data_IF_665281248015
#
_entry.id   IF_665281248015
#
_cell.length_a   1.000
_cell.length_b   1.000
_cell.length_c   1.000
_cell.angle_alpha   90.00
_cell.angle_beta   90.00
_cell.angle_gamma   90.00
#
_symmetry.space_group_name_H-M   'P 1'
#
loop_
_entity.id
_entity.type
_entity.pdbx_description
1 polymer ?
#
# COMPACT_ATOMS: atom_id res chain seq x y z
N UNK A 1 -8.69 -12.38 -23.94
CA UNK A 1 -7.86 -13.10 -24.02
C UNK A 1 -7.12 -12.46 -24.86
N UNK A 2 -5.68 -12.49 -24.28
CA UNK A 2 -4.73 -12.32 -25.21
C UNK A 2 -4.04 -13.37 -26.04
N UNK A 3 -3.98 -13.60 -27.02
CA UNK A 3 -3.17 -15.08 -27.08
C UNK A 3 -3.52 -16.33 -26.18
N UNK A 4 -4.64 -16.58 -25.94
CA UNK A 4 -5.43 -17.60 -25.77
C UNK A 4 -5.20 -17.60 -23.89
N UNK A 5 -4.64 -16.66 -23.22
CA UNK A 5 -4.46 -16.30 -22.17
C UNK A 5 -5.57 -15.59 -21.79
N UNK A 6 -5.86 -15.89 -20.11
CA UNK A 6 -6.72 -15.05 -19.88
C UNK A 6 -6.30 -13.33 -19.45
N UNK A 7 -6.82 -12.52 -19.47
CA UNK A 7 -6.04 -11.09 -19.00
C UNK A 7 -7.10 -10.92 -17.29
N UNK A 8 -6.63 -10.55 -16.54
CA UNK A 8 -7.03 -10.07 -15.71
C UNK A 8 -6.52 -8.67 -15.16
N UNK A 9 -6.71 -7.30 -15.34
CA UNK A 9 -6.28 -5.88 -14.79
C UNK A 9 -7.08 -5.99 -13.24
N UNK A 10 -5.63 -5.82 -12.81
CA UNK A 10 -5.83 -6.63 -11.22
C UNK A 10 -6.48 -5.15 -9.98
N UNK A 11 -6.23 -3.95 -10.74
CA UNK A 11 -6.29 -2.47 -10.36
C UNK A 11 -6.66 -1.94 -11.31
N UNK A 12 -8.58 -1.70 -11.72
CA UNK A 12 -8.49 -0.54 -12.71
C UNK A 12 -9.47 0.44 -12.08
N UNK A 13 -9.47 1.50 -12.46
CA UNK A 13 -9.88 3.29 -11.74
C UNK A 13 -11.10 3.05 -12.20
N UNK A 14 -12.69 3.73 -11.27
CA UNK A 14 -13.74 4.52 -11.51
C UNK A 14 -13.51 5.88 -11.22
N UNK A 15 -13.98 6.70 -12.42
CA UNK A 15 -14.22 7.94 -11.87
C UNK A 15 -15.64 7.80 -11.70
N UNK A 16 -15.83 8.35 -10.46
CA UNK A 16 -16.95 8.34 -9.86
C UNK A 16 -17.37 9.38 -10.09
N UNK A 17 -18.84 9.81 -10.30
CA UNK A 17 -20.03 10.65 -10.30
C UNK A 17 -19.88 11.03 -8.90
N UNK A 18 -19.73 12.58 -8.01
CA UNK A 18 -20.36 12.73 -7.05
C UNK A 18 -21.67 13.26 -6.94
N UNK A 19 -22.44 13.50 -8.12
CA UNK A 19 -23.69 13.71 -7.93
C UNK A 19 -24.46 12.34 -8.25
N UNK A 20 -24.06 11.55 -8.84
CA UNK A 20 -24.62 9.77 -8.91
C UNK A 20 -24.20 9.34 -7.14
N UNK A 21 -23.21 9.66 -6.65
CA UNK A 21 -22.95 9.37 -5.49
C UNK A 21 -24.04 9.84 -4.00
N UNK A 22 -24.06 11.08 -4.32
CA UNK A 22 -25.61 11.49 -3.51
C UNK A 22 -26.83 10.93 -3.26
N UNK A 23 -27.11 9.96 -4.31
CA UNK A 23 -27.95 9.18 -4.60
C UNK A 23 -28.20 8.07 -3.41
N UNK A 24 -27.09 7.74 -2.87
CA UNK A 24 -26.13 6.79 -1.94
C UNK A 24 -26.37 7.06 -0.41
N UNK A 25 -25.97 8.60 -0.31
CA UNK A 25 -25.94 9.47 0.68
C UNK A 25 -27.21 9.66 1.84
N UNK A 26 -26.81 9.31 2.90
CA UNK A 26 -27.72 9.82 4.13
C UNK A 26 -28.04 11.88 3.25
N UNK A 27 -29.35 12.18 3.77
CA UNK A 27 -29.72 13.53 3.56
C UNK A 27 -28.28 14.60 4.45
N UNK A 28 -27.97 14.56 5.34
CA UNK A 28 -27.02 15.12 6.55
C UNK A 28 -26.33 15.49 5.76
N UNK A 29 -25.43 14.50 4.78
CA UNK A 29 -23.67 14.06 4.08
C UNK A 29 -24.07 14.81 2.70
N UNK A 30 -25.11 15.27 2.20
CA UNK A 30 -24.96 15.24 0.62
C UNK A 30 -24.84 16.44 0.20
N UNK A 31 -24.79 17.40 1.22
CA UNK A 31 -24.44 18.82 0.62
C UNK A 31 -22.84 19.04 1.41
N UNK A 32 -21.96 18.13 1.88
CA UNK A 32 -20.66 17.54 2.53
C UNK A 32 -19.92 17.25 1.21
N UNK A 33 -20.64 16.80 0.23
CA UNK A 33 -20.10 16.29 -0.99
C UNK A 33 -20.25 17.05 -2.58
N UNK A 34 -19.41 17.57 -3.57
CA UNK A 34 -19.49 17.83 -5.02
C UNK A 34 -18.34 17.37 -5.61
N UNK A 35 -19.09 18.73 -6.82
CA UNK A 35 -17.75 18.92 -7.74
C UNK A 35 -17.75 20.55 -7.61
N UNK A 36 -16.22 21.12 -7.89
CA UNK A 36 -15.64 22.29 -8.31
C UNK A 36 -15.03 22.40 -9.28
N UNK A 37 -14.59 23.84 -10.26
CA UNK A 37 -13.63 23.62 -10.83
C UNK A 37 -12.74 24.82 -10.31
N UNK A 38 -11.62 24.42 -9.97
CA UNK A 38 -10.38 24.77 -9.52
C UNK A 38 -9.75 26.59 -10.15
N UNK A 39 -8.70 26.61 -9.70
CA UNK A 39 -8.45 28.33 -9.70
C UNK A 39 -7.19 27.72 -11.39
N UNK A 40 -7.51 26.44 -11.63
CA UNK A 40 -6.72 26.40 -13.09
C UNK A 40 -7.30 25.92 -14.29
N UNK A 41 -9.03 25.54 -13.74
CA UNK A 41 -9.91 25.02 -14.89
C UNK A 41 -10.30 23.85 -14.92
N UNK A 42 -9.26 23.36 -13.83
CA UNK A 42 -9.54 21.57 -13.48
C UNK A 42 -10.54 21.16 -12.82
N UNK A 43 -11.74 20.23 -13.11
CA UNK A 43 -12.41 19.19 -12.40
C UNK A 43 -12.12 19.12 -11.09
N UNK A 44 -12.50 19.27 -10.13
CA UNK A 44 -12.23 18.48 -8.81
C UNK A 44 -13.10 18.07 -7.85
N UNK A 45 -13.17 17.32 -7.14
CA UNK A 45 -14.07 16.96 -5.96
C UNK A 45 -13.96 17.84 -4.77
N UNK A 46 -15.19 18.48 -4.55
CA UNK A 46 -15.24 19.07 -3.25
C UNK A 46 -15.52 18.06 -1.78
N UNK A 47 -15.23 18.28 -1.07
CA UNK A 47 -15.97 17.53 0.84
C UNK A 47 -15.35 18.66 1.25
N UNK A 48 -16.85 18.75 1.88
CA UNK A 48 -16.26 19.78 3.12
C UNK A 48 -16.31 18.66 4.24
N UNK A 49 -15.02 18.83 4.95
CA UNK A 49 -14.53 18.60 5.96
C UNK A 49 -14.74 18.92 7.30
N UNK A 50 -14.87 18.49 8.69
CA UNK A 50 -14.78 18.75 10.28
C UNK A 50 -13.07 19.97 10.26
N UNK A 51 -13.21 21.18 10.29
CA UNK A 51 -12.59 22.09 10.83
C UNK A 51 -12.31 22.10 12.23
N UNK A 52 -10.75 21.30 12.71
CA UNK A 52 -10.33 21.37 13.96
C UNK A 52 -9.73 22.99 14.15
N UNK A 53 -10.02 23.95 13.38
CA UNK A 53 -9.74 25.58 13.81
C UNK A 53 -10.71 25.90 13.87
N UNK A 54 -12.27 25.16 13.53
CA UNK A 54 -13.30 26.40 14.04
C UNK A 54 -14.49 25.28 14.73
N UNK A 55 -14.10 24.30 14.78
CA UNK A 55 -14.63 23.61 15.66
C UNK A 55 -16.50 22.87 14.51
N UNK A 56 -16.24 23.22 13.15
CA UNK A 56 -17.38 23.26 12.23
C UNK A 56 -16.90 22.44 11.42
N UNK A 57 -17.94 22.28 10.65
CA UNK A 57 -17.79 21.46 9.33
C UNK A 57 -17.69 22.04 8.09
N UNK A 58 -16.94 22.70 8.03
CA UNK A 58 -16.60 24.19 6.78
C UNK A 58 -15.35 24.20 6.58
N UNK A 59 -14.48 23.22 6.40
CA UNK A 59 -12.83 22.91 5.97
C UNK A 59 -13.13 22.31 4.69
N UNK A 60 -13.01 23.30 3.47
CA UNK A 60 -13.42 22.52 2.07
C UNK A 60 -12.30 22.27 1.36
N UNK A 61 -12.14 21.19 1.44
CA UNK A 61 -11.14 19.75 0.34
C UNK A 61 -11.37 19.85 -1.13
N UNK A 62 -10.45 19.91 -1.58
CA UNK A 62 -10.60 19.82 -2.73
C UNK A 62 -9.64 18.40 -3.37
N UNK A 63 -9.65 17.37 -4.07
CA UNK A 63 -9.18 16.69 -4.81
C UNK A 63 -9.45 16.09 -6.11
N UNK A 64 -8.11 15.95 -6.34
CA UNK A 64 -6.99 15.89 -5.65
C UNK A 64 -6.45 17.66 -5.39
N UNK A 65 -5.89 17.61 -4.26
CA UNK A 65 -5.45 18.85 -3.92
C UNK A 65 -4.71 19.74 -5.25
N UNK A 66 -4.97 20.50 -5.03
CA UNK A 66 -4.20 21.51 -6.85
C UNK A 66 -2.70 22.26 -6.37
N UNK A 67 -2.47 22.53 -5.14
CA UNK A 67 -1.48 23.10 -4.75
C UNK A 67 -0.94 22.45 -3.58
N UNK A 68 0.05 22.95 -2.75
CA UNK A 68 0.52 22.49 -1.82
C UNK A 68 1.55 21.16 -1.30
N UNK A 69 1.51 20.50 -0.34
CA UNK A 69 2.17 19.57 0.38
C UNK A 69 1.24 17.89 -0.02
N UNK A 70 1.13 17.26 -0.76
CA UNK A 70 0.19 16.11 -1.08
C UNK A 70 -0.25 16.56 -2.22
N UNK A 71 -0.30 17.82 -2.70
CA UNK A 71 -0.93 17.64 -4.67
C UNK A 71 -1.10 16.71 -5.47
N UNK A 72 -1.71 16.57 -6.00
CA UNK A 72 -2.61 15.84 -6.70
C UNK A 72 -1.92 16.40 -8.59
N UNK A 73 -2.05 15.28 -9.42
CA UNK A 73 -1.94 15.39 -10.52
C UNK A 73 -2.63 16.76 -11.05
N UNK A 74 -2.17 17.69 -12.35
CA UNK A 74 -2.74 18.61 -12.70
C UNK A 74 -4.09 18.58 -13.33
N UNK A 75 -3.76 17.43 -14.04
CA UNK A 75 -4.82 16.97 -15.34
C UNK A 75 -5.06 15.41 -15.22
N UNK A 76 -5.93 15.30 -13.99
CA UNK A 76 -6.71 13.88 -13.61
C UNK A 76 -7.36 13.55 -14.71
N UNK A 77 -8.29 13.49 -15.53
CA UNK A 77 -8.49 12.92 -16.81
C UNK A 77 -8.29 12.62 -18.04
N UNK A 78 -7.57 11.13 -18.44
CA UNK A 78 -6.79 11.06 -19.43
C UNK A 78 -7.88 10.85 -20.42
N UNK A 79 -7.45 11.27 -21.71
CA UNK A 79 -7.93 11.72 -23.25
C UNK A 79 -9.03 10.84 -23.95
N UNK A 80 -8.24 9.49 -23.64
CA UNK A 80 -8.73 8.23 -24.17
C UNK A 80 -9.91 7.50 -22.97
N UNK A 81 -9.12 7.34 -22.01
CA UNK A 81 -10.19 6.77 -21.20
C UNK A 81 -10.68 7.05 -20.56
N UNK A 82 -11.02 8.24 -20.10
CA UNK A 82 -11.67 8.97 -18.69
C UNK A 82 -13.37 8.29 -19.33
N UNK A 83 -13.89 8.42 -20.33
CA UNK A 83 -14.89 8.17 -20.82
C UNK A 83 -15.68 6.57 -20.53
N UNK A 84 -14.93 5.72 -20.48
CA UNK A 84 -14.94 4.84 -19.98
C UNK A 84 -14.77 4.57 -18.55
N UNK A 85 -14.02 5.35 -18.01
CA UNK A 85 -13.78 5.11 -16.58
C UNK A 85 -14.95 5.66 -15.71
N UNK A 86 -15.62 6.54 -16.60
CA UNK A 86 -17.06 6.67 -15.85
C UNK A 86 -18.33 6.21 -17.00
N UNK A 87 -18.37 5.17 -17.75
CA UNK A 87 -19.44 4.77 -18.48
C UNK A 87 -18.81 3.48 -18.80
N UNK A 88 -19.37 2.12 -17.95
CA UNK A 88 -18.60 1.00 -18.04
C UNK A 88 -19.10 -0.07 -19.41
N UNK A 89 -20.38 0.89 -20.59
CA UNK A 89 -20.25 0.22 -21.81
C UNK A 89 -18.58 1.01 -22.67
N UNK A 90 -18.64 1.83 -22.38
CA UNK A 90 -17.26 2.45 -23.12
C UNK A 90 -16.32 1.74 -22.77
N UNK A 91 -15.63 1.44 -20.93
CA UNK A 91 -14.81 0.55 -21.05
C UNK A 91 -15.18 -0.78 -21.48
N UNK A 92 -16.13 -1.80 -21.68
CA UNK A 92 -16.45 -3.09 -22.10
C UNK A 92 -15.50 -3.00 -23.39
N UNK A 93 -15.86 -2.04 -24.52
CA UNK A 93 -15.55 -1.91 -25.77
C UNK A 93 -13.62 -2.03 -25.54
N UNK A 94 -13.62 -0.68 -24.52
CA UNK A 94 -11.77 -0.96 -24.46
C UNK A 94 -11.34 -2.27 -23.67
N UNK A 95 -11.63 -2.58 -22.97
CA UNK A 95 -11.41 -4.30 -22.46
C UNK A 95 -11.58 -4.72 -23.72
N UNK A 96 -12.70 -4.86 -24.52
CA UNK A 96 -12.49 -6.20 -25.71
C UNK A 96 -11.47 -5.75 -26.95
N UNK A 97 -11.52 -4.46 -26.94
CA UNK A 97 -9.89 -3.73 -27.90
C UNK A 97 -8.53 -4.59 -27.57
N UNK A 98 -8.30 -4.39 -26.08
CA UNK A 98 -7.29 -4.97 -25.52
C UNK A 98 -7.14 -6.54 -25.25
N UNK A 99 -8.57 -7.17 -25.21
CA UNK A 99 -8.35 -8.43 -24.75
C UNK A 99 -8.39 -8.36 -23.34
N UNK A 100 -8.40 -7.76 -23.04
CA UNK A 100 -8.94 -7.85 -20.97
C UNK A 100 -10.42 -8.70 -20.80
N UNK A 101 -10.25 -9.72 -19.75
CA UNK A 101 -11.57 -10.57 -20.14
C UNK A 101 -12.24 -10.03 -18.66
N UNK A 102 -11.22 -9.85 -17.35
CA UNK A 102 -12.16 -8.87 -16.28
C UNK A 102 -10.75 -7.58 -15.90
N UNK A 103 -11.55 -6.68 -15.17
CA UNK A 103 -11.06 -5.46 -14.48
C UNK A 103 -11.78 -5.71 -12.72
N UNK A 104 -10.39 -5.21 -12.44
CA UNK A 104 -11.06 -5.40 -10.77
C UNK A 104 -10.98 -3.99 -11.10
N UNK A 105 -12.19 -3.44 -10.19
CA UNK A 105 -12.68 -1.84 -9.89
C UNK A 105 -12.02 -1.34 -8.63
N UNK A 106 -11.41 -0.57 -8.64
CA UNK A 106 -11.07 0.66 -7.58
C UNK A 106 -11.67 1.66 -7.64
N UNK A 107 -11.92 2.59 -6.52
CA UNK A 107 -11.98 4.19 -6.95
C UNK A 107 -11.14 4.99 -7.36
N UNK A 108 -11.62 6.11 -7.97
CA UNK A 108 -10.11 7.29 -7.58
C UNK A 108 -10.90 8.29 -6.56
N UNK A 109 -12.04 8.64 -6.50
CA UNK A 109 -12.90 9.45 -5.16
C UNK A 109 -12.43 9.22 -3.97
N UNK A 110 -12.69 7.85 -3.40
CA UNK A 110 -12.43 6.98 -2.43
C UNK A 110 -11.20 6.99 -1.74
N UNK A 111 -10.51 6.81 -2.72
CA UNK A 111 -8.87 7.37 -2.17
C UNK A 111 -8.76 8.21 -1.24
N UNK A 112 -9.13 9.20 -0.92
CA UNK A 112 -9.30 9.98 -0.39
C UNK A 112 -9.89 10.22 1.22
N UNK A 113 -10.95 9.23 1.12
CA UNK A 113 -11.60 8.99 2.56
C UNK A 113 -10.83 8.77 3.80
N UNK A 114 -9.64 7.73 3.43
CA UNK A 114 -8.84 7.74 4.91
C UNK A 114 -8.15 9.24 4.98
N UNK A 115 -7.95 10.08 4.44
CA UNK A 115 -7.80 11.28 4.86
C UNK A 115 -8.56 12.45 5.86
N UNK A 116 -9.77 11.87 5.63
CA UNK A 116 -10.87 12.69 6.41
C UNK A 116 -10.95 12.79 8.00
N UNK A 117 -11.53 14.60 8.45
CA UNK A 117 -11.02 13.88 9.94
C UNK A 117 -12.42 13.48 10.36
N UNK A 118 -13.59 14.12 10.07
CA UNK A 118 -14.81 13.82 10.61
C UNK A 118 -15.17 12.40 9.49
N UNK A 119 -14.66 11.17 11.16
CA UNK A 119 -15.27 9.95 11.33
C UNK A 119 -16.99 9.35 10.53
N UNK A 120 -17.77 10.04 11.15
CA UNK A 120 -18.94 9.84 10.74
C UNK A 120 -19.46 9.92 9.42
N UNK A 121 -18.49 11.37 8.77
CA UNK A 121 -18.65 11.63 6.81
C UNK A 121 -17.69 10.31 6.56
N UNK A 122 -16.97 10.27 6.93
CA UNK A 122 -16.11 8.95 6.09
C UNK A 122 -16.67 7.54 6.36
N UNK A 123 -17.54 7.15 6.98
CA UNK A 123 -18.50 6.00 7.25
C UNK A 123 -19.39 6.31 6.41
N UNK A 124 -20.14 7.03 6.64
CA UNK A 124 -21.42 7.51 4.96
C UNK A 124 -20.75 7.68 3.66
N UNK A 125 -19.61 8.07 3.28
CA UNK A 125 -19.09 8.05 1.94
C UNK A 125 -18.54 6.82 1.74
N UNK A 126 -17.62 6.15 2.58
CA UNK A 126 -17.42 4.60 2.03
C UNK A 126 -18.68 3.68 2.17
N UNK A 127 -19.80 3.62 2.91
CA UNK A 127 -21.23 2.97 2.54
C UNK A 127 -21.75 3.37 0.83
N UNK A 128 -21.56 4.79 1.06
CA UNK A 128 -22.39 5.46 -0.06
C UNK A 128 -21.64 4.99 -1.68
N UNK A 129 -20.24 4.96 -1.45
CA UNK A 129 -19.05 4.83 -2.11
C UNK A 129 -19.53 3.00 -2.45
N UNK A 130 -19.46 1.81 -1.77
CA UNK A 130 -19.46 0.94 -1.71
C UNK A 130 -21.09 0.30 -2.84
N UNK A 131 -22.02 0.87 -2.22
CA UNK A 131 -23.50 0.59 -2.90
C UNK A 131 -23.75 1.38 -4.28
N UNK A 132 -22.86 2.36 -4.35
CA UNK A 132 -22.53 3.01 -5.92
C UNK A 132 -22.23 1.92 -6.81
N UNK A 133 -20.46 1.96 -6.35
CA UNK A 133 -19.67 0.67 -7.21
C UNK A 133 -20.61 -0.65 -7.31
N UNK A 134 -20.67 -1.17 -6.26
CA UNK A 134 -21.55 -2.70 -6.68
C UNK A 134 -22.54 -2.60 -7.77
N UNK A 135 -23.64 -1.47 -7.45
CA UNK A 135 -24.26 -1.34 -8.22
C UNK A 135 -24.15 -0.98 -9.71
N UNK A 136 -23.21 0.01 -10.07
CA UNK A 136 -22.68 0.42 -11.24
C UNK A 136 -21.68 -0.90 -12.32
N UNK A 137 -21.61 -1.67 -11.27
CA UNK A 137 -20.55 -2.75 -12.02
C UNK A 137 -21.58 -3.94 -12.34
N UNK A 138 -23.07 -3.88 -11.98
CA UNK A 138 -23.94 -5.23 -12.10
C UNK A 138 -24.29 -4.97 -13.69
N UNK A 139 -24.84 -6.48 -14.35
CA UNK A 139 -25.12 -6.36 -15.87
C UNK A 139 -24.34 -6.14 -16.72
N UNK A 140 -22.45 -6.74 -16.52
CA UNK A 140 -21.53 -6.51 -17.59
C UNK A 140 -21.20 -7.87 -17.44
N UNK A 141 -21.51 -9.21 -17.40
CA UNK A 141 -21.59 -10.30 -17.09
C UNK A 141 -20.69 -10.98 -16.53
N UNK A 142 -20.49 -10.11 -15.41
CA UNK A 142 -19.78 -10.28 -14.28
C UNK A 142 -17.84 -10.37 -14.92
N UNK A 143 -17.69 -9.20 -15.74
CA UNK A 143 -16.84 -8.81 -16.24
C UNK A 143 -15.83 -7.43 -15.28
N UNK A 144 -16.58 -6.96 -14.58
CA UNK A 144 -16.47 -5.49 -13.48
C UNK A 144 -16.56 -6.76 -12.26
N UNK A 145 -15.50 -6.08 -11.01
CA UNK A 145 -15.31 -7.09 -10.00
C UNK A 145 -15.26 -5.62 -9.03
N UNK A 146 -16.25 -4.99 -8.41
CA UNK A 146 -16.04 -3.96 -7.46
C UNK A 146 -15.47 -4.36 -6.16
N UNK A 147 -14.51 -3.50 -5.71
CA UNK A 147 -13.35 -3.71 -4.18
C UNK A 147 -14.13 -2.51 -3.51
N UNK A 148 -14.22 -3.21 -2.31
CA UNK A 148 -15.24 -2.15 -1.37
C UNK A 148 -13.70 -1.38 -0.51
N UNK A 149 -14.29 -0.78 0.67
CA UNK A 149 -13.85 0.68 0.99
C UNK A 149 -14.23 0.93 2.27
N UNK A 150 -12.90 0.79 3.20
CA UNK A 150 -13.30 0.55 4.28
C UNK A 150 -12.82 2.06 5.26
N UNK A 151 -14.02 2.61 6.35
CA UNK A 151 -13.37 3.75 7.21
C UNK A 151 -12.38 3.67 7.84
N UNK A 152 -10.86 3.06 8.35
CA UNK A 152 -10.20 3.22 9.02
C UNK A 152 -10.05 3.72 9.88
N UNK A 153 -10.76 5.09 10.06
CA UNK A 153 -10.75 6.06 11.47
C UNK A 153 -11.71 5.37 12.53
N UNK A 154 -12.50 4.14 12.21
CA UNK A 154 -13.67 3.33 12.99
C UNK A 154 -13.27 1.99 12.46
N UNK A 155 -12.34 1.44 13.29
CA UNK A 155 -12.52 -0.35 13.41
C UNK A 155 -13.85 -1.12 13.12
N UNK A 156 -14.49 -0.73 14.29
CA UNK A 156 -16.09 -1.41 14.06
C UNK A 156 -16.74 -1.19 13.21
N UNK A 157 -16.64 0.27 12.83
CA UNK A 157 -17.24 0.28 11.81
C UNK A 157 -17.11 -0.05 10.02
N UNK A 158 -15.76 -0.01 10.01
CA UNK A 158 -14.58 -0.92 9.16
C UNK A 158 -15.45 -2.14 9.01
N UNK A 159 -14.86 -2.80 9.71
CA UNK A 159 -15.06 -4.38 10.07
C UNK A 159 -16.94 -4.56 9.35
N UNK A 160 -17.53 -3.51 9.94
CA UNK A 160 -18.71 -4.29 9.75
C UNK A 160 -19.34 -3.87 8.23
N UNK A 161 -18.78 -2.70 7.65
CA UNK A 161 -18.49 -2.76 6.42
C UNK A 161 -18.13 -3.39 5.48
N UNK A 162 -16.79 -4.09 6.14
CA UNK A 162 -16.22 -5.19 5.14
C UNK A 162 -17.26 -6.66 5.40
N UNK A 163 -17.94 -6.84 6.18
CA UNK A 163 -18.72 -7.94 6.35
C UNK A 163 -20.06 -7.54 5.11
N UNK A 164 -21.02 -6.39 5.03
CA UNK A 164 -21.42 -6.00 3.94
C UNK A 164 -20.77 -6.10 2.75
N UNK A 165 -19.61 -5.44 2.39
CA UNK A 165 -18.93 -5.30 0.85
C UNK A 165 -19.16 -6.67 0.58
N UNK A 166 -18.55 -7.93 1.21
CA UNK A 166 -18.14 -9.26 0.64
C UNK A 166 -19.78 -10.02 0.85
N UNK A 167 -20.71 -10.02 1.84
CA UNK A 167 -21.60 -10.94 2.17
C UNK A 167 -23.15 -10.40 1.45
N UNK A 168 -23.26 -9.22 1.14
CA UNK A 168 -24.31 -8.38 0.78
C UNK A 168 -24.32 -7.70 -0.60
N UNK A 169 -23.02 -7.33 -0.75
CA UNK A 169 -22.21 -6.64 -2.22
C UNK A 169 -22.08 -7.54 -2.97
N UNK A 170 -21.41 -8.73 -2.89
CA UNK A 170 -20.62 -9.78 -3.62
C UNK A 170 -19.20 -9.38 -4.29
N UNK A 171 -18.67 -8.37 -3.18
CA UNK A 171 -17.12 -7.92 -3.82
C UNK A 171 -16.17 -9.42 -3.05
N UNK A 172 -15.61 -8.96 -3.93
CA UNK A 172 -14.20 -9.95 -3.81
C UNK A 172 -12.78 -9.96 -3.23
N UNK A 173 -12.88 -8.35 -2.50
CA UNK A 173 -11.94 -7.74 -1.78
C UNK A 173 -12.36 -6.57 -1.38
N UNK A 174 -11.30 -6.02 -0.40
CA UNK A 174 -11.41 -4.53 -0.16
C UNK A 174 -10.01 -3.50 0.09
N UNK A 175 -10.31 -2.46 -0.15
CA UNK A 175 -8.61 -1.43 -0.27
C UNK A 175 -8.94 -1.10 0.98
N UNK A 176 -7.69 -0.35 1.36
CA UNK A 176 -7.29 0.83 2.14
C UNK A 176 -6.25 1.16 2.13
N UNK A 177 -6.16 2.44 2.56
CA UNK A 177 -4.82 3.05 2.80
C UNK A 177 -3.74 2.53 3.34
N UNK A 178 -2.64 3.17 2.70
CA UNK A 178 -1.18 2.28 3.95
C UNK A 178 -1.33 2.59 5.39
N UNK A 179 -1.99 3.57 5.39
CA UNK A 179 -1.78 4.00 6.99
C UNK A 179 -3.13 5.13 7.44
N UNK A 180 -3.30 5.07 8.45
CA UNK A 180 -4.45 6.23 8.74
C UNK A 180 -3.42 7.29 9.67
N UNK A 181 -3.80 8.05 9.23
CA UNK A 181 -3.33 9.75 9.71
C UNK A 181 -3.79 10.04 11.24
N UNK A 182 -2.79 10.00 12.21
CA UNK A 182 -3.59 10.49 14.18
C UNK A 182 -2.56 11.80 13.83
N UNK A 183 -3.15 12.29 15.38
CA UNK A 183 -2.75 13.24 15.80
C UNK A 183 -1.49 13.10 16.41
N UNK A 184 -0.35 14.12 16.28
CA UNK A 184 0.92 13.87 16.98
C UNK A 184 0.77 14.02 18.76
N UNK A 185 1.26 12.83 19.12
CA UNK A 185 1.17 12.62 20.39
C UNK A 185 1.70 13.93 21.56
N UNK A 186 2.96 14.71 20.55
CA UNK A 186 3.15 15.92 21.44
C UNK A 186 2.35 17.21 20.96
N UNK A 187 1.69 17.16 20.11
CA UNK A 187 1.04 18.21 19.30
C UNK A 187 -0.08 17.57 18.62
N UNK A 188 -1.39 17.35 19.55
CA UNK A 188 -2.74 16.97 19.11
C UNK A 188 -3.23 18.11 18.53
N UNK A 189 -3.18 18.97 19.11
CA UNK A 189 -3.92 20.35 18.77
C UNK A 189 -3.26 21.01 17.12
N UNK A 190 -2.40 20.74 16.77
CA UNK A 190 -1.85 20.66 15.49
C UNK A 190 -2.66 20.04 14.63
N UNK A 191 -3.18 19.17 14.81
CA UNK A 191 -4.00 18.24 13.75
C UNK A 191 -4.56 18.81 12.92
N UNK A 192 -5.25 18.85 11.11
CA UNK A 192 -4.21 17.53 10.69
C UNK A 192 -2.49 17.97 10.07
N UNK A 193 -2.48 19.02 10.34
CA UNK A 193 -1.07 19.62 9.81
C UNK A 193 0.11 19.00 10.34
N UNK A 194 0.49 18.81 12.16
CA UNK A 194 1.16 17.62 12.70
C UNK A 194 0.73 16.60 12.94
N UNK A 195 1.18 15.37 12.53
CA UNK A 195 0.40 13.97 12.77
C UNK A 195 1.58 13.25 12.36
N UNK A 196 1.08 12.04 13.18
CA UNK A 196 1.85 10.56 12.73
C UNK A 196 0.87 9.80 12.11
N UNK A 197 1.42 8.43 11.95
CA UNK A 197 0.12 7.64 11.18
C UNK A 197 0.21 6.07 12.44
N UNK A 198 -0.88 5.40 11.96
CA UNK A 198 -0.93 4.19 12.00
C UNK A 198 -0.48 3.13 10.94
N UNK A 199 -0.08 2.46 10.73
CA UNK A 199 0.19 1.35 9.46
C UNK A 199 -1.27 0.18 9.47
N UNK A 200 -1.04 -0.30 8.69
CA UNK A 200 -2.42 -1.46 8.56
C UNK A 200 -1.51 -2.31 9.63
N UNK A 201 -0.74 -2.99 9.81
CA UNK A 201 0.21 -3.83 10.96
C UNK A 201 -0.23 -3.21 12.11
N UNK A 202 -0.91 -2.05 12.95
CA UNK A 202 -1.27 -1.61 14.15
C UNK A 202 -1.68 -2.61 14.44
N UNK A 203 -1.68 -2.74 16.14
CA UNK A 203 -2.69 -3.52 17.07
C UNK A 203 -4.12 -3.49 16.92
N UNK A 204 -4.18 -2.09 16.96
CA UNK A 204 -5.97 -1.61 16.31
C UNK A 204 -6.41 -2.16 15.58
N UNK A 205 -5.66 -2.43 14.44
CA UNK A 205 -6.20 -2.96 13.32
C UNK A 205 -6.21 -5.01 12.94
N UNK A 206 -6.03 -5.09 14.14
CA UNK A 206 -5.84 -6.64 14.20
C UNK A 206 -7.51 -6.82 14.14
N UNK A 207 -8.28 -6.48 14.58
CA UNK A 207 -9.87 -7.27 13.90
C UNK A 207 -10.45 -7.11 12.89
N UNK A 208 -9.76 -6.16 11.95
CA UNK A 208 -9.70 -5.49 10.32
C UNK A 208 -9.27 -6.94 9.88
N UNK A 209 -7.78 -7.30 10.24
CA UNK A 209 -7.17 -8.16 9.31
C UNK A 209 -7.33 -10.04 9.86
N UNK A 210 -8.12 -10.17 11.01
CA UNK A 210 -8.83 -10.83 11.26
C UNK A 210 -10.33 -11.49 10.48
N UNK A 211 -10.80 -10.17 10.47
CA UNK A 211 -11.74 -10.23 9.58
C UNK A 211 -11.63 -10.70 8.02
N UNK A 212 -10.58 -10.09 7.62
CA UNK A 212 -10.22 -10.59 5.85
C UNK A 212 -10.11 -12.06 5.92
N UNK A 213 -9.10 -12.47 6.82
CA UNK A 213 -8.72 -13.76 6.86
C UNK A 213 -10.20 -14.72 7.26
N UNK A 214 -10.87 -14.75 7.81
CA UNK A 214 -12.04 -14.93 8.37
C UNK A 214 -13.24 -15.06 6.91
N UNK A 215 -13.03 -13.90 6.09
CA UNK A 215 -13.47 -13.50 5.18
C UNK A 215 -13.22 -14.60 3.67
N UNK A 216 -11.93 -14.58 4.11
CA UNK A 216 -11.29 -15.23 3.07
C UNK A 216 -10.96 -14.39 1.52
N UNK A 217 -10.55 -12.91 2.19
CA UNK A 217 -11.22 -12.30 1.30
C UNK A 217 -9.32 -11.68 0.74
N UNK A 218 -8.98 -11.26 0.05
CA UNK A 218 -7.76 -9.84 -0.52
C UNK A 218 -7.97 -8.71 0.40
N UNK A 219 -6.93 -7.89 0.87
CA UNK A 219 -6.80 -6.35 1.27
C UNK A 219 -5.99 -5.89 -0.08
N UNK A 220 -6.26 -5.00 -0.56
CA UNK A 220 -5.61 -3.66 -1.20
C UNK A 220 -4.68 -2.48 -0.67
N UNK A 221 -3.82 -2.55 -0.18
CA UNK A 221 -3.16 -0.97 0.38
C UNK A 221 -2.71 -0.50 -1.18
N UNK A 222 -3.74 0.54 -1.24
CA UNK A 222 -3.84 1.59 -2.16
C UNK A 222 -3.06 3.00 -2.20
N UNK A 223 -2.62 3.65 -2.63
CA UNK A 223 -2.20 4.83 -2.14
C UNK A 223 -3.56 6.18 -3.17
N UNK A 224 -2.90 7.18 -1.96
CA UNK A 224 -4.30 8.52 -2.91
C UNK A 224 -3.28 9.69 -2.19
N UNK A 225 -4.05 10.84 -2.80
CA UNK A 225 -3.40 12.23 -3.45
C UNK A 225 -4.00 12.70 -1.60
N UNK A 226 -2.82 13.55 -1.44
CA UNK A 226 -3.12 14.03 0.06
C UNK A 226 -2.46 13.13 1.23
N UNK A 227 -2.10 11.57 1.10
CA UNK A 227 -1.90 10.97 1.96
C UNK A 227 -0.27 11.96 1.82
N UNK A 228 0.61 11.41 3.06
CA UNK A 228 2.03 12.24 3.06
C UNK A 228 2.72 11.32 4.14
N UNK A 229 4.03 11.00 3.69
CA UNK A 229 4.98 10.42 4.68
C UNK A 229 4.84 11.69 5.77
N UNK A 230 5.37 11.00 7.14
CA UNK A 230 5.57 11.46 7.90
C UNK A 230 7.26 11.82 8.45
N UNK A 231 7.58 13.29 8.88
CA UNK A 231 9.00 13.62 8.66
C UNK A 231 9.84 13.96 7.31
N UNK A 232 10.79 14.30 7.22
CA UNK A 232 11.92 15.95 7.25
C UNK A 232 11.55 15.28 5.58
N UNK A 233 11.84 14.18 5.08
CA UNK A 233 11.57 13.39 3.42
C UNK A 233 10.37 14.13 2.77
N UNK A 234 9.35 14.17 3.27
CA UNK A 234 8.12 14.90 2.84
C UNK A 234 7.70 16.13 2.66
N UNK A 235 9.13 17.02 3.39
CA UNK A 235 8.76 18.47 3.26
C UNK A 235 9.16 19.11 1.98
N UNK A 236 10.09 17.87 1.20
CA UNK A 236 10.72 17.89 0.50
C UNK A 236 10.57 17.17 -1.16
N UNK A 237 8.94 17.30 -0.74
CA UNK A 237 8.26 16.62 -2.00
C UNK A 237 6.97 17.85 -2.44
N UNK A 238 7.27 18.72 -2.54
CA UNK A 238 6.24 19.64 -2.91
C UNK A 238 5.59 19.75 -4.13
N UNK A 239 6.34 18.97 -5.61
CA UNK A 239 5.69 18.76 -6.63
C UNK A 239 5.45 17.20 -6.38
N UNK A 240 3.91 17.30 -7.37
CA UNK A 240 3.06 15.97 -8.01
C UNK A 240 4.53 15.11 -8.12
N UNK A 241 5.60 15.00 -9.07
CA UNK A 241 6.09 14.03 -9.69
C UNK A 241 7.61 13.11 -8.55
N UNK A 242 7.86 14.24 -7.45
CA UNK A 242 8.55 14.16 -6.24
C UNK A 242 7.14 12.97 -5.54
N UNK A 243 6.51 13.45 -5.28
CA UNK A 243 5.42 13.06 -4.19
C UNK A 243 5.01 11.64 -4.64
N UNK A 244 4.82 11.41 -5.98
CA UNK A 244 4.53 10.40 -6.31
C UNK A 244 5.29 9.51 -6.20
N UNK A 245 6.46 9.98 -6.97
CA UNK A 245 7.85 8.92 -6.70
C UNK A 245 8.08 8.33 -5.08
N UNK A 246 8.08 9.00 -4.39
CA UNK A 246 9.06 9.08 -2.83
C UNK A 246 7.91 9.22 -1.73
N UNK A 247 6.32 9.24 -1.85
CA UNK A 247 5.34 9.09 -1.08
C UNK A 247 4.54 8.29 -1.31
N UNK A 248 3.64 7.81 -2.26
CA UNK A 248 3.28 6.69 -2.54
C UNK A 248 3.49 5.51 -2.82
N UNK A 249 4.99 5.08 -3.52
CA UNK A 249 5.81 4.13 -3.46
C UNK A 249 6.76 3.87 -1.99
N UNK A 250 6.56 5.10 -0.95
CA UNK A 250 7.60 4.26 0.10
C UNK A 250 6.36 4.48 1.17
N UNK A 251 5.24 4.73 0.97
CA UNK A 251 4.26 4.54 2.12
C UNK A 251 3.55 2.97 1.78
N UNK A 252 3.88 2.28 0.77
CA UNK A 252 2.90 0.88 0.68
C UNK A 252 4.96 0.40 0.79
N UNK A 253 5.67 0.19 0.60
CA UNK A 253 7.04 -0.29 1.25
C UNK A 253 6.82 -0.47 2.83
N UNK A 254 6.93 1.00 3.36
CA UNK A 254 6.67 0.87 4.78
C UNK A 254 5.66 0.14 5.29
N UNK A 255 4.35 0.09 4.26
CA UNK A 255 3.37 -0.64 5.04
C UNK A 255 3.77 -2.28 4.58
N UNK A 256 4.48 -2.72 3.83
CA UNK A 256 5.06 -4.12 3.77
C UNK A 256 6.01 -4.09 4.76
N UNK A 257 6.78 -3.52 5.16
CA UNK A 257 7.96 -3.70 6.42
C UNK A 257 7.32 -4.00 7.50
N UNK A 258 6.43 -2.88 7.67
CA UNK A 258 5.64 -2.79 9.07
C UNK A 258 4.91 -4.33 9.49
N UNK A 259 4.21 -4.81 8.08
CA UNK A 259 3.42 -5.76 8.03
C UNK A 259 4.44 -7.35 8.56
N UNK A 260 5.66 -7.63 7.78
CA UNK A 260 6.61 -8.07 7.88
C UNK A 260 7.33 -8.04 9.48
N UNK A 261 7.68 -6.58 9.90
CA UNK A 261 8.78 -6.79 11.02
C UNK A 261 7.30 -6.73 12.49
N UNK A 262 6.20 -6.60 12.16
CA UNK A 262 4.92 -6.17 13.65
C UNK A 262 4.34 -8.02 13.47
N UNK A 263 5.15 -8.77 12.90
CA UNK A 263 4.69 -10.06 12.83
C UNK A 263 2.66 -10.35 12.41
N UNK A 264 2.40 -9.33 11.39
CA UNK A 264 1.26 -9.80 10.80
C UNK A 264 1.07 -10.72 10.40
N UNK A 265 1.93 -10.96 9.16
CA UNK A 265 1.66 -12.46 8.68
C UNK A 265 2.04 -13.31 9.42
N UNK A 266 2.40 -13.54 10.34
CA UNK A 266 2.60 -15.02 11.58
C UNK A 266 1.22 -15.05 11.88
N UNK A 267 0.67 -13.87 12.69
CA UNK A 267 -0.54 -13.91 13.54
C UNK A 267 -2.07 -14.10 12.50
N UNK A 268 -1.76 -14.00 11.10
CA UNK A 268 -2.25 -14.28 10.17
C UNK A 268 -2.25 -14.87 9.08
N UNK A 269 -1.95 -15.70 8.77
CA UNK A 269 -0.90 -16.50 7.92
C UNK A 269 -1.90 -17.29 6.65
N UNK A 270 -3.02 -17.15 6.27
CA UNK A 270 -4.00 -16.33 5.22
C UNK A 270 -4.13 -15.76 4.06
N UNK A 271 -3.59 -14.21 5.04
CA UNK A 271 -4.04 -12.87 4.66
C UNK A 271 -3.28 -12.80 3.32
N UNK A 272 -4.27 -12.31 2.43
CA UNK A 272 -3.42 -11.99 1.43
C UNK A 272 -3.48 -10.52 1.27
N UNK A 273 -2.28 -10.17 0.61
CA UNK A 273 -2.73 -8.39 0.40
C UNK A 273 -1.45 -7.71 -0.97
N UNK A 274 -2.02 -6.71 -1.68
CA UNK A 274 -2.20 -6.13 -2.68
C UNK A 274 -1.36 -4.91 -2.24
N UNK A 275 -0.11 -4.44 -2.95
CA UNK A 275 0.27 -3.15 -2.81
C UNK A 275 0.06 -2.72 -4.00
N UNK A 276 -0.70 -1.56 -4.50
CA UNK A 276 -1.56 -1.27 -5.93
C UNK A 276 -1.05 -0.02 -6.22
N UNK A 277 -0.38 0.15 -6.99
CA UNK A 277 -0.25 1.44 -8.37
C UNK A 277 0.98 1.97 -7.55
N UNK A 278 2.02 0.80 -6.78
CA UNK A 278 3.08 1.44 -6.68
C UNK A 278 4.60 0.57 -7.20
N UNK A 279 4.21 0.20 -8.46
CA UNK A 279 5.21 -0.64 -9.50
C UNK A 279 5.53 -1.93 -8.47
N UNK A 280 6.14 -2.64 -9.14
CA UNK A 280 6.88 -3.79 -8.06
C UNK A 280 8.19 -4.08 -7.96
N UNK A 281 9.35 -2.83 -8.90
CA UNK A 281 10.54 -3.17 -9.48
C UNK A 281 11.43 -2.17 -7.69
N UNK A 282 11.44 -1.81 -6.65
CA UNK A 282 11.33 -1.66 -5.61
C UNK A 282 11.22 -3.39 -4.68
N UNK A 283 10.79 -4.45 -5.60
CA UNK A 283 10.55 -5.05 -4.29
C UNK A 283 12.01 -5.92 -3.83
N UNK A 284 12.93 -5.92 -5.02
CA UNK A 284 14.21 -6.92 -4.67
C UNK A 284 15.05 -6.14 -4.14
N UNK A 285 14.91 -4.96 -4.25
CA UNK A 285 16.36 -3.88 -3.21
C UNK A 285 15.60 -4.32 -1.58
N UNK A 286 13.99 -3.85 -1.35
CA UNK A 286 13.69 -4.03 0.06
C UNK A 286 13.79 -5.51 0.93
N UNK A 287 13.47 -6.63 -0.06
CA UNK A 287 13.89 -7.80 0.26
C UNK A 287 15.19 -7.90 0.70
N UNK A 288 16.28 -7.21 -0.13
CA UNK A 288 17.22 -7.42 0.37
C UNK A 288 17.74 -6.97 1.67
N UNK A 289 17.32 -5.53 1.87
CA UNK A 289 17.03 -4.75 2.79
C UNK A 289 16.34 -5.66 4.23
N UNK A 290 15.81 -6.43 4.14
CA UNK A 290 15.08 -6.82 5.25
C UNK A 290 15.99 -8.11 5.43
N UNK A 291 16.53 -8.88 4.62
CA UNK A 291 17.35 -9.85 5.16
C UNK A 291 18.67 -9.15 6.02
N UNK A 292 19.42 -8.77 5.14
CA UNK A 292 20.47 -8.33 5.41
C UNK A 292 20.58 -7.51 7.06
N UNK A 293 19.57 -6.23 7.17
CA UNK A 293 19.49 -6.38 8.25
C UNK A 293 18.66 -7.15 9.75
N UNK A 294 18.20 -8.12 8.86
CA UNK A 294 17.48 -9.21 9.92
C UNK A 294 18.47 -9.88 10.53
N UNK A 295 19.54 -10.21 9.54
CA UNK A 295 20.89 -10.66 9.59
C UNK A 295 21.32 -10.39 10.76
N UNK A 296 21.80 -8.91 10.76
CA UNK A 296 22.78 -8.19 11.31
C UNK A 296 22.25 -7.62 12.65
N UNK A 297 21.10 -7.58 12.60
CA UNK A 297 20.40 -6.45 13.69
C UNK A 297 19.66 -7.51 14.59
N UNK A 298 19.15 -8.47 14.41
CA UNK A 298 17.60 -9.35 15.00
C UNK A 298 18.51 -10.39 15.04
N UNK A 299 19.02 -11.28 14.43
CA UNK A 299 19.30 -12.99 14.30
C UNK A 299 20.74 -13.18 15.24
N UNK A 300 21.90 -11.85 14.50
CA UNK A 300 23.50 -12.36 15.04
C UNK A 300 23.68 -10.67 15.91
N UNK A 301 22.38 -10.21 16.36
CA UNK A 301 22.97 -9.35 17.36
C UNK A 301 22.33 -10.02 18.64
N UNK A 302 23.15 -9.96 19.57
CA UNK A 302 22.36 -9.96 20.75
C UNK A 302 23.31 -9.04 21.72
N UNK A 303 22.13 -7.93 22.05
CA UNK A 303 22.23 -6.47 23.24
C UNK A 303 22.57 -6.79 24.15
N UNK A 304 22.40 -7.93 24.88
CA UNK A 304 23.24 -8.11 26.07
C UNK A 304 24.88 -8.18 26.00
N UNK A 305 24.98 -8.86 24.76
CA UNK A 305 26.47 -8.94 24.91
C UNK A 305 27.20 -7.97 23.67
N UNK A 306 26.43 -6.76 24.10
CA UNK A 306 27.75 -5.95 23.40
C UNK A 306 29.04 -5.80 23.57
N UNK A 307 29.66 -5.69 22.11
CA UNK A 307 31.33 -6.07 22.00
C UNK A 307 31.80 -4.46 23.16
N UNK A 308 32.21 -4.73 24.32
CA UNK A 308 32.93 -4.40 25.46
C UNK A 308 34.53 -4.46 25.32
N UNK A 309 35.14 -3.97 24.68
CA UNK A 309 36.60 -3.94 24.44
C UNK A 309 37.63 -3.50 26.36
N UNK A 310 38.28 -4.12 26.70
CA UNK A 310 38.55 -4.00 27.84
C UNK A 310 39.47 -2.66 27.96
N UNK A 311 39.77 -1.91 29.15
CA UNK A 311 40.28 -0.50 28.99
C UNK A 311 41.62 -0.85 28.76
N UNK A 312 42.49 -2.13 29.01
CA UNK A 312 43.76 -1.98 29.22
C UNK A 312 43.95 -2.65 27.11
N UNK A 313 42.68 -3.25 26.63
CA UNK A 313 43.33 -3.54 24.94
C UNK A 313 42.77 -2.60 24.34
N UNK A 314 41.73 -1.51 24.92
CA UNK A 314 41.38 -0.33 24.16
C UNK A 314 42.47 0.97 24.59
N UNK A 315 42.99 0.84 25.72
CA UNK A 315 44.59 1.59 26.01
C UNK A 315 45.67 0.94 25.29
N UNK A 316 46.01 0.02 24.80
CA UNK A 316 47.34 -0.39 24.53
C UNK A 316 47.06 -0.17 23.14
N UNK A 317 45.85 -0.13 22.42
CA UNK A 317 45.99 0.08 20.73
C UNK A 317 45.38 1.78 20.86
N UNK A 318 45.45 2.84 21.34
CA UNK A 318 45.49 3.99 21.25
C UNK A 318 46.99 4.12 21.99
N UNK A 319 47.59 3.61 22.08
CA UNK A 319 49.46 3.78 22.56
C UNK A 319 49.97 3.32 21.37
N UNK A 320 49.56 2.32 20.81
CA UNK A 320 50.12 1.72 19.27
C UNK A 320 49.82 2.68 18.04
N UNK A 321 48.36 3.43 17.85
CA UNK A 321 48.26 4.53 16.97
C UNK A 321 48.83 6.12 17.75
N UNK A 322 48.62 6.07 18.78
CA UNK A 322 48.92 7.84 18.99
C UNK A 322 50.42 7.65 19.77
N UNK A 323 50.77 6.71 20.44
CA UNK A 323 51.62 6.94 21.74
C UNK A 323 53.64 7.35 21.13
N UNK A 324 54.10 7.93 21.84
CA UNK A 324 54.83 8.30 21.07
C UNK A 324 55.84 7.87 22.89
N UNK A 325 57.29 7.88 23.04
CA UNK A 325 57.65 7.49 24.59
C UNK A 325 57.55 8.17 25.57
N UNK A 326 57.01 9.56 25.57
CA UNK A 326 57.31 10.65 26.33
C UNK A 326 55.00 10.89 26.60
N UNK A 327 54.43 10.11 26.72
CA UNK A 327 53.45 10.74 26.75
C UNK A 327 52.34 9.90 27.43
N UNK A 328 52.15 10.23 29.02
CA UNK A 328 51.82 9.43 29.87
C UNK A 328 51.03 10.46 30.19
N UNK A 329 50.26 11.20 30.01
CA UNK A 329 49.05 12.04 29.47
C UNK A 329 48.29 11.44 28.67
N UNK A 330 48.67 10.78 28.28
CA UNK A 330 47.07 10.12 26.73
C UNK A 330 46.57 8.73 27.25
N UNK A 331 47.23 8.23 28.51
CA UNK A 331 46.49 6.69 29.39
C UNK A 331 45.54 7.81 30.52
N UNK A 332 46.06 8.82 31.02
CA UNK A 332 45.07 9.30 31.88
C UNK A 332 43.40 10.26 31.10
N UNK A 333 43.78 10.35 29.64
CA UNK A 333 42.57 11.03 29.20
C UNK A 333 41.75 9.54 28.02
N UNK A 334 42.79 8.67 28.29
CA UNK A 334 41.95 7.26 27.52
C UNK A 334 41.01 6.76 28.17
N UNK A 335 41.56 6.84 29.49
CA UNK A 335 40.74 6.19 30.83
C UNK A 335 39.33 6.65 31.06
N UNK A 336 39.17 8.64 31.22
CA UNK A 336 38.54 9.32 31.24
C UNK A 336 37.63 9.10 29.85
N UNK A 337 38.28 9.23 28.51
CA UNK A 337 37.08 8.91 27.59
C UNK A 337 36.59 7.69 27.63
N UNK A 338 37.33 6.52 27.96
CA UNK A 338 36.73 4.87 27.88
C UNK A 338 35.64 5.34 29.11
N UNK A 339 35.58 5.88 29.89
CA UNK A 339 34.63 6.10 31.15
C UNK A 339 33.40 6.80 30.52
N UNK A 340 33.73 7.87 30.06
CA UNK A 340 32.68 9.14 29.24
C UNK A 340 31.69 8.17 28.05
N UNK A 341 32.62 7.05 26.67
CA UNK A 341 32.25 6.45 26.03
C UNK A 341 31.33 5.24 26.48
N UNK A 342 31.71 4.79 27.50
CA UNK A 342 31.40 3.02 27.95
C UNK A 342 31.01 2.66 29.35
N UNK A 343 31.36 3.41 30.24
CA UNK A 343 30.65 2.66 31.65
C UNK A 343 29.82 4.40 32.35
N UNK A 344 28.83 4.59 31.07
CA UNK A 344 27.66 5.78 31.65
C UNK A 344 27.15 4.89 31.71
N UNK A 345 26.95 4.21 32.70
CA UNK A 345 26.01 3.37 33.00
C UNK A 345 24.39 2.46 32.08
N UNK A 346 24.61 1.53 31.66
CA UNK A 346 23.97 0.57 31.66
C UNK A 346 24.39 -1.05 32.30
N UNK A 347 23.80 -1.52 33.26
CA UNK A 347 24.26 -2.80 34.00
C UNK A 347 23.22 -3.58 32.85
N UNK A 348 24.21 -4.23 32.00
CA UNK A 348 23.40 -5.35 30.92
C UNK A 348 22.16 -6.29 31.45
N UNK A 349 22.89 -6.59 32.61
CA UNK A 349 21.77 -7.71 33.23
C UNK A 349 20.02 -7.30 33.46
N UNK A 350 20.29 -5.67 33.55
CA UNK A 350 18.62 -5.00 33.85
C UNK A 350 18.33 -4.51 32.65
N UNK A 351 18.80 -4.72 31.82
CA UNK A 351 18.20 -4.35 30.40
C UNK A 351 17.15 -5.23 29.74
N UNK A 352 15.80 -5.51 29.88
CA UNK A 352 14.78 -5.77 30.01
C UNK A 352 14.79 -6.21 27.97
N UNK A 353 15.05 -7.79 27.92
CA UNK A 353 15.21 -8.04 26.39
C UNK A 353 14.01 -7.41 25.61
N UNK A 354 12.74 -7.84 26.25
CA UNK A 354 11.37 -7.03 25.17
C UNK A 354 11.59 -5.36 24.69
N UNK A 355 11.93 -4.85 25.51
CA UNK A 355 11.99 -3.75 25.25
C UNK A 355 13.22 -3.34 24.23
N UNK A 356 14.30 -4.47 24.14
CA UNK A 356 15.38 -3.84 22.94
C UNK A 356 15.06 -4.48 21.52
N UNK A 357 13.72 -5.38 21.32
CA UNK A 357 13.56 -5.84 20.35
C UNK A 357 12.51 -4.91 19.54
N UNK A 358 12.12 -3.67 18.98
CA UNK A 358 11.04 -3.04 18.45
C UNK A 358 9.96 -3.75 17.33
N UNK A 359 10.72 -5.37 17.25
CA UNK A 359 9.82 -5.98 16.37
C UNK A 359 9.52 -7.56 16.98
N UNK A 360 8.75 -7.95 16.32
CA UNK A 360 8.21 -9.58 16.23
C UNK A 360 9.64 -10.49 16.80
N UNK A 361 8.92 -11.74 17.34
CA UNK A 361 9.97 -12.68 17.55
C UNK A 361 10.36 -13.10 15.89
N UNK A 362 11.48 -12.33 15.19
CA UNK A 362 11.95 -12.96 14.10
C UNK A 362 13.06 -13.78 14.18
N UNK A 363 13.62 -13.50 15.56
CA UNK A 363 14.95 -14.08 15.14
C UNK A 363 15.74 -15.63 15.00
N UNK A 364 13.88 -16.57 14.36
CA UNK A 364 14.29 -18.31 13.79
C UNK A 364 13.96 -17.99 12.31
N UNK A 365 13.08 -16.74 11.85
CA UNK A 365 12.76 -16.86 10.27
C UNK A 365 13.22 -15.53 9.91
N UNK A 366 13.59 -15.60 8.55
CA UNK A 366 14.18 -14.63 7.47
C UNK A 366 13.38 -14.14 7.58
N UNK A 367 12.94 -12.81 6.80
CA UNK A 367 11.71 -12.25 6.65
C UNK A 367 12.02 -12.35 4.76
N UNK A 368 12.84 -12.75 4.28
CA UNK A 368 12.66 -13.35 3.00
C UNK A 368 11.69 -14.67 2.67
N UNK A 369 11.39 -15.24 3.51
CA UNK A 369 10.48 -16.08 3.69
C UNK A 369 9.42 -16.05 3.55
N UNK A 370 8.84 -15.01 3.90
CA UNK A 370 6.96 -14.25 3.89
C UNK A 370 7.08 -13.92 1.96
N UNK A 371 8.34 -13.90 1.34
CA UNK A 371 7.94 -14.11 -0.22
C UNK A 371 7.25 -14.62 -0.92
N UNK A 372 7.97 -16.04 -0.28
CA UNK A 372 7.49 -17.53 -0.78
C UNK A 372 5.80 -18.11 -0.25
N UNK A 373 5.45 -17.41 0.81
CA UNK A 373 3.96 -17.63 1.38
C UNK A 373 2.92 -17.50 0.45
N UNK A 374 3.10 -16.47 -0.38
CA UNK A 374 2.14 -16.62 -1.31
C UNK A 374 0.86 -15.31 -0.98
N UNK A 375 1.76 -14.84 0.07
CA UNK A 375 0.67 -13.69 0.85
C UNK A 375 0.81 -12.02 0.20
N UNK A 376 2.36 -11.61 -0.05
CA UNK A 376 2.62 -10.22 -1.01
C UNK A 376 2.06 -10.40 -2.44
N UNK A 377 1.66 -9.30 -2.69
CA UNK A 377 1.36 -9.21 -3.94
C UNK A 377 1.35 -7.73 -4.11
N UNK A 378 2.67 -7.14 -5.40
CA UNK A 378 2.41 -5.83 -6.12
C UNK A 378 1.98 -5.45 -7.69
N UNK A 379 1.49 -4.53 -8.06
CA UNK A 379 0.79 -4.15 -9.44
C UNK A 379 1.60 -3.79 -9.82
N UNK A 380 2.03 -3.45 -11.54
CA UNK A 380 2.42 -2.75 -12.22
C UNK A 380 1.88 -1.89 -13.07
N UNK A 381 2.15 -0.99 -13.97
CA UNK A 381 1.26 -0.35 -14.81
C UNK A 381 1.80 -0.91 -16.58
N UNK A 382 1.76 -1.18 -17.45
CA UNK A 382 1.11 -1.40 -18.51
C UNK A 382 3.14 -1.37 -19.08
N UNK A 383 3.61 0.22 -18.94
CA UNK A 383 4.76 0.56 -19.08
C UNK A 383 5.90 0.40 -18.20
N UNK A 384 5.19 -0.06 -17.02
CA UNK A 384 6.41 -0.39 -16.20
C UNK A 384 7.65 -1.12 -16.20
N UNK A 385 8.73 -1.18 -16.51
CA UNK A 385 9.76 -2.20 -16.82
C UNK A 385 9.99 -3.19 -15.83
N UNK A 386 9.36 -2.74 -14.57
CA UNK A 386 9.55 -3.53 -13.22
C UNK A 386 9.55 -5.22 -12.83
N UNK A 387 8.44 -5.64 -14.08
CA UNK A 387 8.20 -6.96 -14.24
C UNK A 387 9.38 -7.87 -14.99
N UNK A 388 10.01 -7.00 -15.95
CA UNK A 388 10.99 -7.25 -16.65
C UNK A 388 12.61 -8.51 -15.95
N UNK A 389 12.86 -7.51 -14.51
CA UNK A 389 13.87 -7.89 -13.52
C UNK A 389 13.27 -8.58 -12.23
N UNK A 390 12.01 -8.69 -11.91
CA UNK A 390 11.62 -9.26 -11.00
C UNK A 390 12.01 -10.62 -10.93
N UNK A 391 11.32 -11.40 -11.99
CA UNK A 391 12.12 -13.02 -11.96
C UNK A 391 13.19 -12.98 -12.08
N UNK A 392 14.35 -12.08 -12.27
CA UNK A 392 15.97 -12.10 -12.70
C UNK A 392 16.61 -12.22 -11.27
N UNK A 393 15.59 -11.35 -10.69
CA UNK A 393 16.22 -11.11 -9.29
C UNK A 393 15.91 -11.92 -7.92
N UNK A 394 14.17 -12.42 -8.62
CA UNK A 394 14.11 -13.33 -7.10
C UNK A 394 14.08 -14.55 -7.51
N UNK A 395 14.11 -15.17 -9.09
CA UNK A 395 13.53 -16.48 -8.86
C UNK A 395 12.03 -16.42 -9.24
N UNK A 396 11.39 -17.79 -9.00
CA UNK A 396 10.17 -17.82 -9.11
C UNK A 396 9.58 -16.99 -8.34
N UNK A 397 9.97 -16.97 -6.99
CA UNK A 397 9.19 -16.19 -5.98
C UNK A 397 8.80 -14.75 -6.80
N UNK A 398 9.63 -14.25 -7.64
CA UNK A 398 9.30 -12.90 -8.49
C UNK A 398 8.51 -13.37 -9.40
N UNK A 399 8.43 -14.23 -10.16
CA UNK A 399 7.13 -14.58 -11.51
C UNK A 399 5.86 -14.69 -10.27
N UNK A 400 5.46 -14.45 -9.39
CA UNK A 400 4.44 -14.79 -8.51
C UNK A 400 3.73 -13.28 -7.39
N UNK A 401 4.87 -12.23 -7.26
CA UNK A 401 4.28 -11.33 -6.94
C UNK A 401 3.55 -10.25 -8.01
N UNK A 402 4.03 -9.94 -9.09
CA UNK A 402 3.06 -8.83 -9.71
C UNK A 402 2.47 -9.10 -10.36
N UNK A 403 1.00 -8.59 -10.30
CA UNK A 403 0.17 -8.62 -10.86
C UNK A 403 -0.57 -7.34 -11.92
N UNK A 404 -0.27 -7.80 -13.30
CA UNK A 404 -0.69 -6.71 -14.14
C UNK A 404 -2.37 -5.87 -13.75
N UNK A 405 -1.86 -4.23 -13.82
CA UNK A 405 -2.92 -3.57 -14.10
C UNK A 405 -2.38 -2.61 -15.16
N UNK A 406 -3.50 -2.02 -15.37
CA UNK A 406 -3.74 -0.79 -16.50
C UNK A 406 -3.72 0.41 -16.09
N UNK A 407 -3.83 0.05 -14.78
CA UNK A 407 -4.18 1.75 -14.02
C UNK A 407 -5.31 2.24 -15.26
N UNK A 408 -6.52 1.86 -15.39
CA UNK A 408 -7.19 2.25 -16.22
C UNK A 408 -8.25 3.23 -15.84
N UNK A 409 -8.24 4.69 -16.29
CA UNK A 409 -8.93 5.44 -16.02
C UNK A 409 -8.24 7.05 -15.83
N UNK A 410 -7.06 6.52 -14.76
CA UNK A 410 -5.82 7.13 -14.54
C UNK A 410 -5.44 8.54 -15.72
N UNK A 411 -4.85 9.61 -15.23
CA UNK A 411 -3.89 10.27 -16.34
C UNK A 411 -2.86 9.79 -16.89
N UNK A 412 -1.95 8.66 -16.17
CA UNK A 412 -0.73 8.29 -16.87
C UNK A 412 -1.31 6.68 -17.54
N UNK A 413 -1.90 5.79 -17.05
CA UNK A 413 -2.59 4.92 -17.63
C UNK A 413 -2.15 4.67 -19.25
N UNK A 414 -2.20 3.62 -19.40
CA UNK A 414 -1.94 3.36 -20.80
C UNK A 414 -3.02 2.35 -21.59
N UNK A 415 -3.79 2.98 -22.80
CA UNK A 415 -4.99 2.16 -23.34
C UNK A 415 -4.26 1.86 -24.64
N UNK A 416 -3.60 1.90 -25.03
CA UNK A 416 -3.14 1.06 -26.58
C UNK A 416 -2.16 0.66 -26.46
N UNK A 417 -2.61 -1.06 -26.64
CA UNK A 417 -1.89 -1.58 -26.51
C UNK A 417 -1.44 -2.75 -25.20
N UNK A 418 -2.09 -2.02 -24.26
CA UNK A 418 -1.56 -1.99 -22.77
C UNK A 418 -1.27 -3.37 -22.35
N UNK A 419 -1.83 -4.23 -22.70
CA UNK A 419 -1.84 -5.68 -22.52
C UNK A 419 -0.45 -6.17 -23.20
N UNK A 420 -0.34 -5.80 -24.52
CA UNK A 420 0.53 -6.16 -25.64
C UNK A 420 2.43 -5.89 -25.29
N UNK A 421 1.88 -4.20 -24.27
CA UNK A 421 3.18 -4.01 -23.92
C UNK A 421 3.95 -4.60 -22.46
N UNK A 422 2.36 -4.74 -21.67
CA UNK A 422 2.91 -5.68 -20.46
C UNK A 422 3.57 -7.62 -20.44
N UNK A 423 2.61 -7.68 -21.67
CA UNK A 423 3.71 -9.05 -22.12
C UNK A 423 4.97 -8.65 -22.82
N UNK A 424 5.17 -8.31 -23.37
CA UNK A 424 6.27 -7.92 -24.27
C UNK A 424 7.49 -6.91 -23.71
N UNK A 425 7.53 -6.78 -22.18
CA UNK A 425 8.52 -5.56 -21.17
C UNK A 425 9.96 -6.53 -21.74
N UNK A 426 9.89 -7.93 -21.29
CA UNK A 426 10.82 -9.09 -21.08
C UNK A 426 10.69 -10.35 -22.29
N UNK A 427 11.22 -11.10 -22.60
CA UNK A 427 11.44 -12.75 -23.16
C UNK A 427 10.81 -13.22 -21.88
N UNK A 428 9.33 -13.43 -21.56
CA UNK A 428 8.78 -14.40 -20.63
C UNK A 428 8.16 -15.96 -21.72
N UNK A 429 8.95 -16.67 -20.72
CA UNK A 429 8.17 -18.27 -21.34
C UNK A 429 6.52 -17.95 -21.11
N UNK A 430 5.99 -18.92 -21.51
CA UNK A 430 3.90 -18.93 -21.33
C UNK A 430 3.80 -19.06 -20.08
N UNK A 431 4.35 -19.95 -19.39
CA UNK A 431 3.82 -20.39 -18.02
C UNK A 431 4.15 -18.55 -16.76
N UNK A 432 5.05 -17.95 -17.38
CA UNK A 432 5.57 -16.52 -16.68
C UNK A 432 4.31 -15.57 -17.36
N UNK A 433 3.86 -15.75 -18.53
CA UNK A 433 3.03 -14.75 -19.07
C UNK A 433 1.73 -14.94 -18.17
N UNK A 434 1.08 -16.23 -18.30
CA UNK A 434 -0.04 -16.70 -17.46
C UNK A 434 -0.78 -16.57 -16.19
N UNK A 435 0.72 -16.36 -15.35
CA UNK A 435 0.83 -15.86 -14.13
C UNK A 435 0.96 -14.33 -14.01
N UNK A 436 1.31 -13.53 -14.99
CA UNK A 436 1.56 -12.33 -14.81
C UNK A 436 0.30 -11.53 -15.20
N UNK A 437 -0.24 -12.22 -16.37
CA UNK A 437 -1.44 -11.19 -17.33
C UNK A 437 -2.59 -12.05 -16.25
N UNK A 438 -2.73 -13.25 -15.64
CA UNK A 438 -4.35 -13.56 -14.50
C UNK A 438 -3.72 -13.92 -13.67
N UNK A 439 -2.68 -14.83 -13.34
CA UNK A 439 -2.34 -16.42 -12.56
C UNK A 439 -2.61 -15.83 -11.09
N UNK A 440 -2.01 -14.11 -11.07
CA UNK A 440 -1.17 -13.56 -9.86
C UNK A 440 -2.05 -12.86 -9.01
N UNK A 441 -3.33 -12.45 -10.30
CA UNK A 441 -4.83 -11.55 -10.02
C UNK A 441 -5.86 -12.71 -9.63
N UNK A 442 -5.58 -14.14 -9.62
CA UNK A 442 -6.31 -15.12 -9.05
C UNK A 442 -5.80 -15.64 -7.58
N UNK A 443 -4.89 -15.60 -7.92
CA UNK A 443 -3.99 -15.72 -6.17
C UNK A 443 -4.49 -14.96 -5.14
N UNK A 444 -4.44 -13.34 -5.47
CA UNK A 444 -4.70 -12.50 -4.04
C UNK A 444 -6.20 -12.19 -4.26
N UNK A 445 -6.76 -12.12 -5.00
CA UNK A 445 -8.82 -12.34 -5.31
C UNK A 445 -9.30 -13.32 -4.64
N UNK A 446 -8.32 -14.42 -4.93
CA UNK A 446 -8.77 -16.04 -4.37
C UNK A 446 -9.91 -16.82 -5.29
N UNK A 447 -10.01 -17.99 -4.34
CA UNK A 447 -11.11 -18.55 -4.66
C UNK A 447 -12.67 -17.59 -5.28
N UNK A 448 -13.30 -16.23 -4.45
CA UNK A 448 -14.20 -15.43 -4.96
C UNK A 448 -14.39 -15.05 -6.23
N UNK A 449 -12.72 -14.60 -7.09
CA UNK A 449 -12.78 -14.04 -8.35
C UNK A 449 -12.78 -15.18 -8.95
N UNK A 450 -11.85 -16.39 -8.57
CA UNK A 450 -12.09 -17.74 -9.76
C UNK A 450 -13.37 -18.23 -10.05
N UNK A 451 -14.46 -18.39 -8.94
CA UNK A 451 -15.87 -18.69 -9.02
C UNK A 451 -16.80 -17.88 -9.73
N UNK A 452 -16.62 -16.27 -9.66
CA UNK A 452 -16.96 -15.21 -10.38
C UNK A 452 -16.65 -14.70 -11.70
N UNK A 453 -15.58 -15.69 -12.35
CA UNK A 453 -15.30 -14.90 -13.42
C UNK A 453 -16.40 -15.79 -14.77
N UNK A 454 -16.42 -14.96 -15.63
CA UNK A 454 -17.33 -15.09 -16.94
C UNK A 454 -17.28 -16.70 -16.99
N UNK A 455 -18.18 -17.69 -17.94
CA UNK A 455 -18.24 -18.50 -18.30
C UNK A 455 -17.46 -18.74 -19.49
N UNK A 456 -16.04 -18.12 -19.42
CA UNK A 456 -15.44 -18.31 -20.94
C UNK A 456 -14.86 -19.84 -20.97
N UNK A 457 -16.14 -20.38 -21.96
CA UNK A 457 -15.56 -21.83 -22.51
C UNK A 457 -14.72 -22.88 -22.05
N UNK A 458 -14.78 -23.49 -20.36
CA UNK A 458 -14.68 -24.95 -20.11
C UNK A 458 -12.82 -25.47 -20.68
N UNK A 459 -12.35 -24.75 -21.15
CA UNK A 459 -10.92 -25.24 -21.84
C UNK A 459 -9.80 -24.61 -20.76
N UNK A 460 -9.92 -23.97 -19.88
CA UNK A 460 -8.63 -23.06 -18.93
C UNK A 460 -8.62 -24.22 -17.70
N UNK A 461 -7.68 -25.10 -17.96
CA UNK A 461 -6.82 -25.95 -17.24
C UNK A 461 -6.29 -24.99 -16.34
N UNK A 462 -6.79 -24.49 -15.22
CA UNK A 462 -5.80 -23.33 -14.01
C UNK A 462 -5.41 -24.00 -13.93
N UNK A 463 -3.99 -24.86 -13.89
CA UNK A 463 -2.70 -25.29 -13.86
C UNK A 463 -2.93 -25.31 -12.12
N UNK A 464 -2.53 -26.24 -11.68
CA UNK A 464 -2.25 -26.42 -10.03
C UNK A 464 -1.04 -25.77 -9.24
N UNK A 465 -0.42 -25.23 -10.38
CA UNK A 465 1.09 -24.58 -10.04
C UNK A 465 0.96 -23.08 -10.00
N UNK A 466 -0.46 -22.40 -10.46
CA UNK A 466 -0.85 -20.92 -9.84
C UNK A 466 -1.23 -20.96 -8.66
N UNK A 467 -1.20 -22.03 -7.28
CA UNK A 467 -0.99 -21.73 -6.23
C UNK A 467 0.38 -21.45 -5.61
#
# INVERSE_FOLDING_TARGET
MYQGLLVIDADAHKLENPLVMRDYLEPEYRDRIGLVIDNLGDQRARIVDYNPATGKKDFVRMFPQPQGLGKGGFRNLHPETTLGAMFNKVRLEHMDSEGIDVQVIYGTLNLVFSSLIDKDLAIALCRAYNSYIASDCQGYNNRLKPIGVLPLQDVDAAVAEMHRCINELGMIGVAVAPNLPIPHPKAPEAFPEIRTCKTISHPDFAPLLQAAVDLDIAIGIHGGPGSNMVGGIADHTETFVLSHIFVQRNQQQLALARMVFDGAFERFPTLRVGFLEGGCGWVPDLAHAFHEHWEKRIRDFDPKQAYRPSLMDFTKLMIQERGTHNNINLISQAKNLFDLLWNAQHDPSKIDDSSLYEHYDLRHRDPLEYFERGQIFTSFESDDPGPGYLHIAMGEVGKRLACFSGDYGHWDGVLQNCVQDAATVADYDREHLELLLGGNALALYGDRLRQSLPNVKSNIELTSKAI
#
